data_IF_817193253825
#
_entry.id   IF_817193253825
#
_cell.length_a   1.000
_cell.length_b   1.000
_cell.length_c   1.000
_cell.angle_alpha   90.00
_cell.angle_beta   90.00
_cell.angle_gamma   90.00
#
_symmetry.space_group_name_H-M   'P 1'
#
loop_
_entity.id
_entity.type
_entity.pdbx_description
1 polymer ?
#
# COMPACT_ATOMS: atom_id res chain seq x y z
N UNK A 1 -4.19 33.52 -4.45
CA UNK A 1 -5.02 33.90 -3.66
C UNK A 1 -6.16 32.77 -3.16
N UNK A 2 -5.48 32.10 -1.68
CA UNK A 2 -6.48 31.16 -1.34
C UNK A 2 -7.99 31.41 -0.97
N UNK A 3 -8.67 30.08 -1.35
CA UNK A 3 -10.33 30.92 -0.88
C UNK A 3 -10.44 30.86 0.60
N UNK A 4 -10.66 31.83 0.76
CA UNK A 4 -11.07 31.91 2.58
C UNK A 4 -13.04 31.69 2.29
N UNK A 5 -13.21 30.62 3.16
CA UNK A 5 -14.55 30.29 3.72
C UNK A 5 -15.17 31.09 5.11
N UNK A 6 -15.74 32.43 5.46
CA UNK A 6 -15.73 33.09 6.81
C UNK A 6 -17.17 32.07 7.18
N UNK A 7 -17.39 31.84 8.56
CA UNK A 7 -18.48 31.27 8.55
C UNK A 7 -19.01 31.98 10.04
N UNK A 8 -18.43 33.19 10.02
CA UNK A 8 -18.62 33.90 11.52
C UNK A 8 -20.11 34.35 11.01
N UNK A 9 -20.98 34.57 12.34
CA UNK A 9 -22.30 35.22 12.01
C UNK A 9 -23.60 34.15 11.16
N UNK A 10 -22.93 33.23 10.80
CA UNK A 10 -23.96 32.45 10.07
C UNK A 10 -24.59 31.39 11.19
N UNK A 11 -26.19 30.84 10.68
CA UNK A 11 -26.53 29.94 10.72
C UNK A 11 -26.22 28.68 9.73
N UNK A 12 -25.70 27.95 10.07
CA UNK A 12 -25.16 26.43 9.13
C UNK A 12 -26.11 25.47 9.03
N UNK A 13 -26.47 24.61 8.45
CA UNK A 13 -26.71 23.49 8.45
C UNK A 13 -25.74 22.76 7.75
N UNK A 14 -25.35 21.21 7.84
CA UNK A 14 -24.78 20.47 7.47
C UNK A 14 -24.60 20.19 5.99
N UNK A 15 -25.32 20.71 5.22
CA UNK A 15 -25.74 20.74 3.90
C UNK A 15 -24.74 21.82 3.52
N UNK A 16 -24.73 22.85 4.26
CA UNK A 16 -23.96 24.67 3.79
C UNK A 16 -22.92 23.96 4.11
N UNK A 17 -22.52 23.55 4.91
CA UNK A 17 -20.96 22.73 5.41
C UNK A 17 -20.40 21.78 4.73
N UNK A 18 -20.89 20.93 3.96
CA UNK A 18 -20.77 19.64 2.82
C UNK A 18 -20.92 20.83 1.53
N UNK A 19 -21.37 21.67 1.07
CA UNK A 19 -21.01 22.39 -0.10
C UNK A 19 -19.86 23.17 -0.09
N UNK A 20 -19.39 24.01 1.33
CA UNK A 20 -18.32 24.51 1.64
C UNK A 20 -16.80 23.92 1.23
N UNK A 21 -17.22 22.39 1.63
CA UNK A 21 -15.75 21.61 0.97
C UNK A 21 -15.61 20.92 -0.06
N UNK A 22 -14.77 21.68 -0.67
CA UNK A 22 -14.29 20.99 -2.64
C UNK A 22 -14.57 19.35 -2.67
N UNK A 23 -14.95 19.10 -3.14
CA UNK A 23 -15.20 17.57 -3.60
C UNK A 23 -14.20 17.26 -4.91
N UNK A 24 -13.37 16.65 -5.06
CA UNK A 24 -13.16 16.11 -6.48
C UNK A 24 -13.64 14.74 -6.73
N UNK A 25 -14.60 15.65 -8.02
CA UNK A 25 -15.27 14.56 -8.13
C UNK A 25 -15.13 14.07 -9.82
N UNK A 26 -14.85 14.66 -10.15
CA UNK A 26 -14.67 14.71 -12.23
C UNK A 26 -13.60 13.44 -13.03
N UNK A 27 -12.90 13.00 -12.66
CA UNK A 27 -11.60 11.83 -12.72
C UNK A 27 -11.81 10.48 -12.56
N UNK A 28 -12.80 10.06 -11.77
CA UNK A 28 -13.16 8.53 -11.09
C UNK A 28 -13.32 7.46 -12.15
N UNK A 29 -14.84 7.66 -13.27
CA UNK A 29 -14.74 6.79 -13.81
C UNK A 29 -14.07 6.19 -15.13
N UNK A 30 -13.44 7.38 -16.11
CA UNK A 30 -12.55 6.78 -16.99
C UNK A 30 -11.43 5.77 -16.41
N UNK A 31 -10.70 6.81 -15.40
CA UNK A 31 -9.72 5.78 -14.65
C UNK A 31 -10.23 4.44 -14.06
N UNK A 32 -11.47 3.75 -13.46
CA UNK A 32 -11.53 3.04 -13.17
C UNK A 32 -12.10 1.84 -14.45
N UNK A 33 -12.26 2.36 -15.50
CA UNK A 33 -12.62 1.41 -16.56
C UNK A 33 -11.04 1.02 -17.02
N UNK A 34 -10.00 1.90 -17.01
CA UNK A 34 -8.62 1.78 -17.57
C UNK A 34 -8.21 0.68 -16.09
N UNK A 35 -8.30 0.99 -15.19
CA UNK A 35 -7.55 -0.31 -13.72
C UNK A 35 -8.78 -1.08 -14.31
N UNK A 36 -9.72 -1.18 -14.43
CA UNK A 36 -10.48 -2.86 -14.57
C UNK A 36 -9.50 -3.38 -15.70
N UNK A 37 -9.42 -2.68 -17.07
CA UNK A 37 -8.69 -3.53 -18.42
C UNK A 37 -7.28 -3.84 -17.42
N UNK A 38 -6.93 -3.18 -16.99
CA UNK A 38 -4.89 -3.69 -16.49
C UNK A 38 -5.32 -4.66 -15.70
N UNK A 39 -6.44 -4.48 -14.69
CA UNK A 39 -6.17 -6.09 -13.77
C UNK A 39 -7.05 -7.10 -14.32
N UNK A 40 -7.43 -6.92 -15.73
CA UNK A 40 -8.56 -8.21 -16.42
C UNK A 40 -6.88 -8.81 -16.61
N UNK A 41 -6.28 -7.69 -17.52
CA UNK A 41 -4.77 -7.98 -18.46
C UNK A 41 -3.84 -8.72 -17.55
N UNK A 42 -3.51 -8.41 -16.60
CA UNK A 42 -2.53 -9.12 -15.64
C UNK A 42 -3.01 -10.45 -15.26
N UNK A 43 -4.54 -10.59 -15.27
CA UNK A 43 -5.20 -11.84 -14.67
C UNK A 43 -4.83 -12.74 -16.22
N UNK A 44 -5.18 -12.21 -17.24
CA UNK A 44 -5.30 -13.13 -18.64
C UNK A 44 -3.83 -13.85 -18.97
N UNK A 45 -2.53 -12.18 -18.38
CA UNK A 45 -0.87 -12.38 -19.27
C UNK A 45 -0.38 -12.74 -18.15
N UNK A 46 -0.62 -12.59 -16.91
CA UNK A 46 0.27 -12.70 -16.13
C UNK A 46 1.47 -11.51 -16.01
N UNK A 47 2.63 -12.29 -16.52
CA UNK A 47 3.88 -11.56 -15.94
C UNK A 47 4.31 -10.52 -17.24
N UNK A 48 3.65 -10.53 -18.71
CA UNK A 48 3.65 -10.31 -19.78
C UNK A 48 3.15 -9.14 -19.95
N UNK A 49 1.86 -8.93 -19.31
CA UNK A 49 0.90 -7.55 -18.69
C UNK A 49 1.96 -7.01 -17.90
N UNK A 50 2.43 -6.98 -17.35
CA UNK A 50 3.14 -6.59 -15.50
C UNK A 50 4.59 -5.66 -16.91
N UNK A 51 5.20 -6.41 -17.31
CA UNK A 51 6.14 -5.95 -18.52
C UNK A 51 5.91 -4.23 -19.55
N UNK A 52 5.22 -5.14 -20.29
CA UNK A 52 4.18 -4.01 -21.33
C UNK A 52 3.53 -2.75 -20.43
N UNK A 53 2.96 -3.09 -19.11
CA UNK A 53 3.19 -1.57 -18.24
C UNK A 53 4.09 -1.07 -17.74
N UNK A 54 5.14 -1.78 -17.00
CA UNK A 54 6.26 -1.16 -17.14
C UNK A 54 6.90 -0.31 -18.09
N UNK A 55 7.13 -0.91 -19.13
CA UNK A 55 7.49 -0.15 -20.73
C UNK A 55 6.84 1.05 -20.69
N UNK A 56 5.58 0.82 -20.46
CA UNK A 56 4.37 2.08 -21.00
C UNK A 56 4.59 3.02 -19.95
N UNK A 57 4.51 2.67 -18.96
CA UNK A 57 4.45 3.55 -17.47
C UNK A 57 5.54 4.25 -16.85
N UNK A 58 6.69 3.24 -16.44
CA UNK A 58 7.65 3.46 -15.98
C UNK A 58 8.99 3.29 -16.83
N UNK A 59 9.08 3.40 -18.05
CA UNK A 59 9.88 3.14 -19.45
C UNK A 59 10.99 2.32 -18.99
N UNK A 60 10.86 1.64 -18.64
CA UNK A 60 11.75 -0.23 -18.11
C UNK A 60 11.13 -1.14 -18.90
N UNK A 61 12.25 -1.54 -19.61
CA UNK A 61 11.79 -2.93 -20.57
C UNK A 61 13.12 -3.93 -19.81
N UNK A 62 12.60 -5.33 -19.51
CA UNK A 62 13.23 -6.12 -19.55
C UNK A 62 14.56 -6.74 -18.39
N UNK A 63 13.75 -5.35 -17.15
CA UNK A 63 14.16 -5.77 -16.10
C UNK A 63 13.87 -7.26 -15.27
N UNK A 64 14.03 -7.37 -13.96
CA UNK A 64 13.70 -8.17 -12.99
C UNK A 64 12.65 -7.99 -12.53
N UNK A 65 11.55 -8.58 -13.21
CA UNK A 65 9.91 -8.45 -11.69
C UNK A 65 10.14 -8.77 -10.61
N UNK A 66 11.04 -10.18 -10.36
CA UNK A 66 11.20 -10.93 -9.30
C UNK A 66 12.45 -9.97 -8.08
N UNK A 67 12.33 -9.16 -7.58
CA UNK A 67 13.85 -8.97 -7.42
C UNK A 67 14.34 -9.96 -6.66
N UNK A 68 15.55 -10.17 -7.13
CA UNK A 68 17.03 -10.82 -6.44
C UNK A 68 17.32 -10.56 -5.03
N UNK A 69 17.21 -11.66 -4.24
CA UNK A 69 17.88 -11.47 -2.82
C UNK A 69 19.17 -10.31 -2.55
N UNK A 70 20.21 -10.50 -3.71
CA UNK A 70 21.10 -9.74 -3.84
C UNK A 70 21.23 -8.59 -3.93
N UNK A 71 20.02 -8.10 -4.52
CA UNK A 71 19.80 -6.73 -4.32
C UNK A 71 18.94 -5.97 -2.91
N UNK A 72 18.61 -6.88 -2.46
CA UNK A 72 18.18 -6.32 -0.94
C UNK A 72 19.38 -6.03 -0.51
N UNK A 73 20.43 -7.37 -0.15
CA UNK A 73 21.58 -7.45 0.26
C UNK A 73 22.47 -6.21 0.15
N UNK A 74 22.75 -5.97 -1.08
CA UNK A 74 23.54 -5.09 -1.67
C UNK A 74 22.57 -3.47 -1.01
N UNK A 75 21.63 -3.19 -1.22
CA UNK A 75 20.86 -1.96 -0.93
C UNK A 75 20.96 -1.95 0.88
N UNK A 76 20.99 -2.90 1.46
CA UNK A 76 20.72 -2.75 2.91
C UNK A 76 22.41 -2.10 3.36
N UNK A 77 23.52 -3.08 2.60
CA UNK A 77 24.88 -2.75 2.64
C UNK A 77 25.29 -1.04 2.38
N UNK A 78 24.23 -1.00 1.41
CA UNK A 78 24.98 0.66 1.40
C UNK A 78 23.91 1.67 1.17
N UNK A 79 23.20 1.31 2.68
CA UNK A 79 22.03 2.65 3.11
C UNK A 79 22.91 3.42 3.73
N UNK A 80 22.88 4.54 3.38
CA UNK A 80 23.48 5.70 4.50
C UNK A 80 22.95 5.48 6.15
N UNK A 81 24.20 5.64 7.06
CA UNK A 81 23.92 5.51 8.43
C UNK A 81 23.02 5.99 8.88
N UNK A 82 23.03 7.32 8.16
CA UNK A 82 21.77 8.43 8.93
C UNK A 82 20.19 8.12 8.77
N UNK A 83 20.29 7.70 7.65
CA UNK A 83 19.00 6.86 6.87
C UNK A 83 18.50 5.71 7.63
N UNK A 84 19.36 4.96 7.82
CA UNK A 84 19.21 3.91 8.33
C UNK A 84 18.83 3.96 9.92
N UNK A 85 19.44 4.92 10.63
CA UNK A 85 19.12 5.09 11.89
C UNK A 85 17.61 5.48 11.91
N UNK A 86 17.04 6.46 11.60
CA UNK A 86 16.04 6.87 10.85
C UNK A 86 14.97 6.04 10.65
N UNK A 87 15.27 5.05 10.15
CA UNK A 87 14.37 3.71 9.69
C UNK A 87 13.83 3.18 10.87
N UNK A 88 15.52 2.61 11.38
CA UNK A 88 15.40 1.62 12.94
C UNK A 88 14.30 2.47 13.93
N UNK A 89 14.36 3.65 14.09
CA UNK A 89 14.16 4.47 15.01
C UNK A 89 11.91 4.60 14.69
N UNK A 90 11.92 4.92 13.12
CA UNK A 90 10.56 4.70 12.83
C UNK A 90 10.06 3.35 12.97
N UNK A 91 10.61 2.12 12.84
CA UNK A 91 10.28 0.83 12.79
C UNK A 91 10.03 0.66 14.20
N UNK A 92 10.71 0.90 15.19
CA UNK A 92 10.98 0.58 16.99
C UNK A 92 9.59 1.31 17.29
N UNK A 93 9.07 2.94 17.14
CA UNK A 93 8.33 3.42 17.14
C UNK A 93 7.02 2.73 17.41
N UNK A 94 6.68 2.96 15.43
CA UNK A 94 5.46 1.94 14.94
C UNK A 94 5.13 0.55 15.55
N UNK A 95 6.67 0.14 15.88
CA UNK A 95 6.01 -1.19 16.28
C UNK A 95 5.37 -1.37 17.75
N UNK A 96 5.73 -0.52 18.40
CA UNK A 96 5.19 0.18 19.78
C UNK A 96 3.75 0.43 19.27
N UNK A 97 3.23 1.48 18.32
CA UNK A 97 1.94 1.56 18.63
C UNK A 97 1.12 1.02 18.24
N UNK A 98 1.91 0.11 16.90
CA UNK A 98 0.91 -1.36 16.62
C UNK A 98 0.43 -2.40 17.28
N UNK A 99 1.71 -2.55 18.05
CA UNK A 99 1.25 -3.22 19.46
C UNK A 99 0.13 -2.83 20.51
N UNK A 100 -0.26 -1.78 21.04
CA UNK A 100 -0.79 -1.36 21.50
C UNK A 100 -2.58 -1.53 21.13
N UNK A 101 -2.15 -1.30 19.91
CA UNK A 101 -3.70 -1.37 18.67
C UNK A 101 -4.31 -3.42 18.66
N UNK A 102 -3.41 -4.07 19.32
CA UNK A 102 -3.78 -5.46 18.48
C UNK A 102 -4.74 -5.55 19.98
N UNK A 103 -6.65 -6.00 19.69
CA UNK A 103 -7.39 -6.64 20.87
C UNK A 103 -6.77 -7.91 21.02
N UNK A 104 -7.42 -7.82 22.34
CA UNK A 104 -7.50 -9.28 23.23
C UNK A 104 -8.69 -9.80 23.03
N UNK A 105 -8.35 -11.33 22.83
CA UNK A 105 -9.75 -12.41 22.57
C UNK A 105 -10.44 -12.12 23.65
N UNK A 106 -12.28 -11.81 23.32
CA UNK A 106 -12.78 -11.45 24.37
C UNK A 106 -14.31 -12.63 24.97
N UNK A 107 -14.37 -12.87 26.01
CA UNK A 107 -15.41 -14.25 26.28
C UNK A 107 -16.83 -13.25 26.95
N UNK A 108 -17.66 -13.39 26.24
CA UNK A 108 -19.21 -13.13 26.85
C UNK A 108 -20.16 -13.72 26.87
N UNK A 109 -20.40 -14.41 28.54
CA UNK A 109 -21.04 -14.93 29.12
C UNK A 109 -22.34 -14.65 29.00
N UNK A 110 -23.51 -14.94 28.16
CA UNK A 110 -24.96 -14.73 28.12
C UNK A 110 -25.73 -14.95 28.55
N UNK A 111 -26.14 -16.52 29.46
CA UNK A 111 -26.25 -16.78 30.41
C UNK A 111 -25.53 -18.12 31.29
N UNK A 112 -26.02 -18.52 32.25
CA UNK A 112 -25.07 -19.98 32.46
C UNK A 112 -24.96 -20.98 31.52
N UNK A 113 -23.26 -21.31 31.51
CA UNK A 113 -22.87 -21.86 30.28
C UNK A 113 -23.04 -21.58 29.10
N UNK A 114 -23.77 -20.85 28.47
CA UNK A 114 -23.73 -19.85 27.21
C UNK A 114 -22.63 -18.74 26.90
N UNK A 115 -21.90 -19.06 26.25
CA UNK A 115 -20.26 -18.23 26.61
C UNK A 115 -20.29 -17.89 24.62
N UNK A 116 -20.14 -16.57 24.38
CA UNK A 116 -19.29 -16.43 22.83
C UNK A 116 -18.20 -15.80 23.42
N UNK A 117 -17.37 -16.57 22.27
CA UNK A 117 -15.98 -16.36 22.27
C UNK A 117 -15.50 -15.45 20.68
N UNK A 118 -15.07 -14.12 21.28
CA UNK A 118 -14.58 -13.72 20.18
C UNK A 118 -13.11 -13.54 19.98
N UNK A 119 -12.21 -14.13 18.83
CA UNK A 119 -11.01 -14.18 18.74
C UNK A 119 -10.61 -13.43 17.74
N UNK A 120 -9.32 -13.02 17.37
CA UNK A 120 -8.70 -12.25 16.59
C UNK A 120 -7.51 -13.22 15.81
N UNK A 121 -7.50 -13.23 14.84
CA UNK A 121 -6.72 -14.02 13.84
C UNK A 121 -6.14 -13.47 12.16
N UNK A 122 -4.60 -13.26 12.17
CA UNK A 122 -4.46 -12.21 11.05
C UNK A 122 -4.69 -12.96 9.89
N UNK A 123 -4.22 -12.63 9.08
CA UNK A 123 -5.01 -13.06 7.21
C UNK A 123 -3.25 -13.81 6.92
N UNK A 124 -3.61 -14.81 6.37
CA UNK A 124 -2.31 -15.90 5.86
C UNK A 124 -1.14 -14.52 5.41
N UNK A 125 -1.36 -13.94 4.46
CA UNK A 125 -0.59 -12.97 3.40
C UNK A 125 -1.19 -12.16 3.09
N UNK A 126 -0.36 -10.82 3.23
CA UNK A 126 -0.54 -9.40 2.49
C UNK A 126 0.60 -9.28 1.61
N UNK A 127 -0.20 -8.42 0.81
CA UNK A 127 0.16 -7.34 -0.40
C UNK A 127 0.17 -6.34 0.17
N UNK A 128 1.72 -5.85 -0.15
CA UNK A 128 2.21 -4.21 0.04
C UNK A 128 2.50 -3.46 -1.01
N UNK A 129 1.72 -2.99 -1.34
CA UNK A 129 1.70 -1.61 -2.55
C UNK A 129 2.78 -0.60 -1.97
N UNK A 130 3.93 -0.16 -2.28
CA UNK A 130 4.49 0.97 -2.19
C UNK A 130 4.82 2.23 -3.11
N UNK A 131 4.56 2.98 -3.02
CA UNK A 131 4.42 3.87 -4.09
C UNK A 131 6.00 4.18 -5.01
N UNK A 132 6.02 4.75 -6.05
CA UNK A 132 7.53 4.84 -6.31
C UNK A 132 7.53 5.58 -7.45
N UNK A 133 8.44 6.15 -7.79
CA UNK A 133 8.82 7.17 -9.58
C UNK A 133 9.19 7.89 -8.87
N UNK A 134 7.97 9.24 -8.89
CA UNK A 134 8.59 11.08 -8.38
C UNK A 134 8.66 10.99 -7.16
N UNK A 135 8.33 10.08 -6.52
CA UNK A 135 8.77 10.49 -4.89
C UNK A 135 9.08 8.55 -4.42
N UNK A 136 9.86 8.96 -3.17
CA UNK A 136 10.48 7.43 -2.96
C UNK A 136 10.18 7.62 -1.10
N UNK A 137 9.40 6.43 -1.19
CA UNK A 137 8.42 6.38 0.18
C UNK A 137 9.08 5.21 0.86
N UNK A 138 10.28 4.98 1.51
CA UNK A 138 10.30 4.20 3.00
C UNK A 138 9.93 3.91 3.98
N UNK A 139 8.99 5.03 4.26
CA UNK A 139 8.15 4.95 5.57
C UNK A 139 7.60 4.32 4.62
N UNK A 140 6.25 4.39 3.99
CA UNK A 140 5.53 3.56 3.66
C UNK A 140 5.49 2.11 3.42
N UNK A 141 6.98 1.41 3.35
CA UNK A 141 7.34 0.14 4.04
C UNK A 141 7.13 -0.11 5.51
N UNK A 142 7.68 0.90 5.79
CA UNK A 142 7.26 0.63 7.26
C UNK A 142 6.23 0.93 8.22
N UNK A 143 4.91 1.80 7.48
CA UNK A 143 3.50 1.94 8.10
C UNK A 143 2.77 0.83 7.47
N UNK A 144 3.43 -0.10 6.73
CA UNK A 144 2.44 -1.05 5.61
C UNK A 144 2.98 -2.95 6.50
N UNK A 145 3.97 -3.11 6.30
CA UNK A 145 5.12 -3.97 6.82
C UNK A 145 4.76 -3.59 8.87
N UNK A 146 5.14 -3.13 9.16
CA UNK A 146 5.16 -3.43 10.76
C UNK A 146 4.05 -3.77 11.08
N UNK A 147 2.72 -3.08 10.99
CA UNK A 147 1.06 -3.92 11.13
C UNK A 147 1.17 -5.07 10.81
N UNK A 148 2.08 -5.80 9.82
CA UNK A 148 1.30 -6.68 9.63
C UNK A 148 2.07 -7.79 10.22
N UNK A 149 3.32 -7.67 10.79
CA UNK A 149 4.23 -8.22 11.63
C UNK A 149 3.75 -8.43 12.95
N UNK A 150 3.16 -7.21 13.32
CA UNK A 150 2.36 -7.12 14.80
C UNK A 150 1.66 -8.18 14.92
N UNK A 151 0.76 -7.77 13.69
CA UNK A 151 -0.65 -8.51 14.04
C UNK A 151 -0.61 -10.43 13.46
N UNK A 152 1.03 -10.67 13.15
CA UNK A 152 1.21 -11.89 13.20
C UNK A 152 1.17 -12.49 11.51
N UNK A 153 0.96 -11.60 10.51
CA UNK A 153 0.84 -12.34 8.80
C UNK A 153 2.09 -13.08 8.71
N UNK A 154 1.89 -14.22 8.23
CA UNK A 154 2.56 -14.94 8.02
C UNK A 154 3.95 -14.60 6.75
N UNK A 155 2.90 -14.00 5.94
CA UNK A 155 3.81 -13.35 4.38
C UNK A 155 3.47 -12.48 4.07
N UNK A 156 4.34 -11.52 3.86
CA UNK A 156 4.42 -10.27 2.88
C UNK A 156 5.27 -10.09 1.86
N UNK A 157 4.07 -9.93 0.92
CA UNK A 157 4.69 -9.68 -0.58
C UNK A 157 4.65 -8.48 -0.99
N UNK A 158 5.94 -7.85 -1.48
CA UNK A 158 6.17 -6.12 -1.66
C UNK A 158 6.25 -6.04 -2.74
N UNK A 159 5.42 -5.21 -3.27
CA UNK A 159 5.86 -4.68 -4.38
C UNK A 159 6.13 -2.89 -4.61
N UNK A 160 6.65 -2.47 -5.79
CA UNK A 160 7.02 -1.06 -5.61
C UNK A 160 7.62 -0.85 -7.48
N UNK A 161 7.31 0.23 -8.19
CA UNK A 161 7.17 -0.14 -9.88
C UNK A 161 9.35 0.61 -9.69
N UNK A 162 9.72 -0.07 -11.10
CA UNK A 162 11.07 0.16 -11.26
C UNK A 162 11.26 1.13 -11.79
N UNK A 163 12.00 1.17 -11.36
CA UNK A 163 12.61 2.64 -11.82
C UNK A 163 13.65 3.15 -13.06
N UNK A 164 13.68 3.92 -13.75
CA UNK A 164 14.85 4.18 -14.93
C UNK A 164 16.21 4.55 -14.43
N UNK A 165 16.09 5.72 -13.21
CA UNK A 165 17.20 6.25 -12.87
C UNK A 165 17.56 5.40 -11.53
N UNK A 166 17.33 4.38 -11.06
CA UNK A 166 17.49 2.89 -11.04
C UNK A 166 18.22 1.43 -11.72
N UNK A 167 18.62 1.83 -13.01
CA UNK A 167 18.62 0.69 -13.96
C UNK A 167 17.47 -0.31 -14.09
N UNK A 168 16.36 0.14 -13.86
CA UNK A 168 14.72 -0.81 -13.49
C UNK A 168 14.43 -1.43 -12.98
N UNK A 169 15.34 -1.49 -11.44
CA UNK A 169 14.75 -1.49 -9.90
C UNK A 169 14.10 -0.90 -9.45
N UNK A 170 13.53 -1.14 -8.12
CA UNK A 170 13.41 -0.70 -7.19
C UNK A 170 14.20 -0.17 -6.63
N UNK A 171 13.66 1.16 -6.24
CA UNK A 171 14.59 2.15 -5.45
C UNK A 171 15.55 1.61 -4.00
N UNK A 172 16.43 1.42 -4.13
CA UNK A 172 17.67 1.02 -2.89
C UNK A 172 17.45 1.37 -1.81
N UNK A 173 16.57 2.75 -1.30
CA UNK A 173 16.29 2.91 0.34
C UNK A 173 14.99 2.17 0.33
N UNK A 174 13.93 1.57 -0.75
CA UNK A 174 12.61 1.09 -0.43
C UNK A 174 13.31 -0.52 -0.06
N UNK A 175 13.95 -1.07 -0.76
CA UNK A 175 14.77 -2.58 -0.65
C UNK A 175 15.84 -2.36 0.70
N UNK A 176 16.41 -1.72 1.00
CA UNK A 176 16.72 -1.74 2.62
C UNK A 176 16.19 -1.65 3.62
N UNK A 177 15.21 -0.67 3.54
CA UNK A 177 13.79 -0.52 4.52
C UNK A 177 13.06 -2.27 4.60
N UNK A 178 12.84 -2.84 3.15
CA UNK A 178 12.05 -3.93 3.19
C UNK A 178 13.06 -5.49 3.90
N UNK A 179 14.04 -5.29 3.39
CA UNK A 179 15.29 -6.38 4.16
C UNK A 179 15.79 -5.68 5.51
N UNK A 180 15.38 -4.60 5.94
CA UNK A 180 15.31 -4.62 7.66
C UNK A 180 14.17 -4.78 8.35
N UNK A 181 13.28 -5.42 7.65
CA UNK A 181 12.05 -6.10 8.28
C UNK A 181 12.11 -7.16 7.54
N UNK A 182 12.84 -7.76 7.18
CA UNK A 182 13.06 -8.94 6.90
C UNK A 182 11.98 -9.24 5.78
N UNK A 183 11.57 -8.31 4.64
CA UNK A 183 10.76 -9.00 3.59
C UNK A 183 11.62 -9.23 3.07
N UNK A 184 11.81 -10.35 2.12
CA UNK A 184 12.74 -10.68 1.19
C UNK A 184 11.75 -11.56 -0.31
N UNK A 185 10.10 -11.23 0.02
CA UNK A 185 9.45 -11.36 -1.29
C UNK A 185 9.15 -10.13 -1.54
N UNK A 186 9.77 -9.62 -2.77
CA UNK A 186 10.10 -8.31 -3.48
C UNK A 186 9.41 -8.15 -5.12
N UNK A 187 9.05 -7.20 -5.56
CA UNK A 187 8.46 -7.26 -6.96
C UNK A 187 8.57 -5.54 -7.89
N UNK A 188 9.38 -5.67 -8.46
CA UNK A 188 9.63 -4.43 -9.49
C UNK A 188 8.31 -4.14 -10.11
N UNK A 189 6.98 -3.66 -9.76
CA UNK A 189 6.25 -3.57 -10.72
C UNK A 189 5.30 -2.87 -9.68
N UNK A 190 3.88 -1.78 -10.47
CA UNK A 190 3.70 -0.89 -10.35
C UNK A 190 2.24 -0.64 -10.32
N UNK A 191 1.62 0.18 -10.04
CA UNK A 191 0.21 1.40 -10.52
C UNK A 191 -0.97 -0.40 -10.53
N UNK A 192 -1.92 0.12 -11.25
CA UNK A 192 -3.04 -0.73 -11.28
C UNK A 192 -2.69 -2.31 -11.69
N UNK A 193 -1.76 -2.67 -12.38
CA UNK A 193 -0.93 -4.04 -12.63
C UNK A 193 -0.50 -4.69 -11.55
N UNK A 194 0.36 -4.44 -10.24
CA UNK A 194 1.00 -4.92 -9.38
C UNK A 194 -0.35 -5.23 -8.59
N UNK A 195 -1.43 -4.32 -8.42
CA UNK A 195 -2.68 -4.94 -7.79
C UNK A 195 -3.90 -6.12 -8.20
N UNK A 196 -3.34 -5.99 -9.63
CA UNK A 196 -4.44 -7.14 -10.02
C UNK A 196 -2.91 -8.60 -10.06
N UNK A 197 -1.91 -8.32 -9.88
CA UNK A 197 -0.59 -9.57 -9.59
C UNK A 197 -1.08 -9.54 -8.18
N UNK A 198 -1.32 -9.02 -7.69
CA UNK A 198 -1.55 -9.68 -5.69
C UNK A 198 -3.46 -10.54 -5.79
N UNK A 199 -4.10 -9.86 -6.65
CA UNK A 199 -5.61 -10.19 -6.57
C UNK A 199 -5.10 -11.45 -7.44
N UNK A 200 -4.50 -11.89 -8.26
CA UNK A 200 -4.96 -13.46 -8.77
C UNK A 200 -3.55 -14.09 -8.83
N UNK A 201 -2.60 -13.44 -8.53
CA UNK A 201 -1.43 -13.96 -8.58
C UNK A 201 -0.52 -14.42 -10.00
N UNK A 202 0.52 -14.41 -10.17
CA UNK A 202 1.23 -14.90 -11.11
C UNK A 202 2.41 -15.76 -11.09
N UNK A 203 2.13 -17.05 -11.53
CA UNK A 203 2.85 -18.29 -11.31
C UNK A 203 4.28 -17.87 -12.04
N UNK A 204 4.89 -17.84 -12.82
CA UNK A 204 5.87 -17.35 -13.49
C UNK A 204 6.80 -16.51 -12.80
N UNK A 205 6.05 -15.70 -11.57
CA UNK A 205 7.02 -14.99 -10.90
C UNK A 205 7.10 -15.37 -9.61
N UNK A 206 6.40 -16.77 -9.53
CA UNK A 206 6.39 -17.61 -8.06
C UNK A 206 5.50 -16.41 -7.14
N UNK A 207 4.77 -15.50 -7.52
CA UNK A 207 3.80 -14.85 -6.92
C UNK A 207 2.89 -15.50 -6.25
N UNK A 208 1.97 -16.27 -5.39
CA UNK A 208 1.06 -16.46 -5.05
C UNK A 208 -0.35 -15.45 -4.58
N UNK A 209 -1.24 -15.86 -4.84
CA UNK A 209 -2.49 -14.48 -4.59
C UNK A 209 -2.46 -14.40 -2.85
N UNK A 210 -2.83 -12.88 -2.77
CA UNK A 210 -2.69 -12.50 -1.56
C UNK A 210 -4.12 -12.38 -1.05
N UNK A 211 -4.76 -12.80 0.50
CA UNK A 211 -5.74 -12.28 1.25
C UNK A 211 -5.93 -10.82 1.44
N UNK A 212 -5.01 -9.98 1.67
CA UNK A 212 -5.15 -8.66 1.87
C UNK A 212 -4.37 -8.16 0.71
N UNK A 213 -4.26 -6.89 0.53
CA UNK A 213 -4.01 -5.79 -0.32
C UNK A 213 -3.79 -4.59 0.55
N UNK A 214 -2.73 -3.75 0.83
CA UNK A 214 -2.72 -2.73 1.34
C UNK A 214 -1.09 -1.63 1.06
N UNK A 215 -1.48 -0.66 1.32
CA UNK A 215 -0.57 0.28 0.90
C UNK A 215 -1.08 1.86 0.03
N UNK A 216 -0.78 3.20 -0.18
CA UNK A 216 -1.19 4.18 -0.51
C UNK A 216 -0.82 4.04 -2.27
N UNK A 217 -1.56 4.73 -3.00
CA UNK A 217 -1.33 4.62 -4.44
C UNK A 217 -1.94 5.88 -4.88
N UNK A 218 -1.53 5.98 -6.46
CA UNK A 218 -2.37 7.20 -7.16
C UNK A 218 -3.65 6.19 -7.46
N UNK A 219 -4.75 7.54 -8.27
CA UNK A 219 -5.83 6.96 -8.68
C UNK A 219 -5.79 5.64 -9.36
N UNK A 220 -5.54 5.50 -9.93
CA UNK A 220 -5.05 4.17 -10.34
C UNK A 220 -4.99 2.85 -9.71
N UNK A 221 -3.83 3.22 -8.43
CA UNK A 221 -3.75 1.86 -7.53
C UNK A 221 -5.20 1.88 -7.00
N UNK A 222 -6.02 2.71 -6.18
CA UNK A 222 -6.85 3.36 -5.65
C UNK A 222 -8.20 2.72 -6.78
N UNK A 223 -8.31 2.57 -7.70
CA UNK A 223 -9.55 2.31 -8.26
C UNK A 223 -9.29 0.75 -8.71
N UNK A 224 -8.05 0.24 -8.74
CA UNK A 224 -7.51 -1.32 -8.86
C UNK A 224 -7.81 -2.08 -7.73
N UNK A 225 -7.79 -1.65 -6.46
CA UNK A 225 -8.41 -1.93 -5.31
C UNK A 225 -9.72 -2.30 -5.17
N UNK A 226 -10.45 -1.19 -5.90
CA UNK A 226 -11.93 -0.95 -5.87
C UNK A 226 -12.29 -2.37 -6.86
N UNK A 227 -11.64 -2.66 -7.93
CA UNK A 227 -12.05 -3.53 -9.29
C UNK A 227 -11.91 -5.02 -8.08
N UNK A 228 -10.78 -4.96 -7.84
CA UNK A 228 -10.31 -6.85 -7.07
C UNK A 228 -11.47 -6.79 -5.70
N UNK A 229 -11.99 -5.54 -5.04
CA UNK A 229 -12.72 -5.74 -3.99
C UNK A 229 -13.69 -6.70 -3.97
N UNK A 230 -13.62 -7.74 -2.76
CA UNK A 230 -14.51 -8.84 -2.57
C UNK A 230 -13.96 -9.92 -3.20
N UNK A 231 -13.10 -10.16 -3.79
CA UNK A 231 -11.71 -11.46 -4.10
C UNK A 231 -10.74 -11.04 -2.93
N UNK A 232 -10.15 -10.06 -3.34
CA UNK A 232 -8.77 -9.51 -2.21
C UNK A 232 -9.95 -8.56 -1.07
N UNK A 233 -9.07 -8.74 0.22
CA UNK A 233 -9.76 -7.47 1.10
C UNK A 233 -8.34 -6.41 0.87
N UNK A 234 -9.09 -5.16 1.01
CA UNK A 234 -8.10 -4.19 0.82
C UNK A 234 -8.42 -3.48 1.98
N UNK A 235 -7.15 -2.40 2.33
CA UNK A 235 -7.29 -1.43 2.97
C UNK A 235 -8.73 -0.58 3.28
N UNK A 236 -8.26 0.70 2.28
CA UNK A 236 -9.09 1.51 1.70
C UNK A 236 -8.79 2.59 0.81
N UNK A 237 -9.45 3.10 -0.53
CA UNK A 237 -9.56 3.71 -1.17
C UNK A 237 -8.70 4.88 -0.99
N UNK A 238 -7.31 4.88 -0.80
CA UNK A 238 -6.53 6.37 -0.35
C UNK A 238 -6.97 7.12 -1.73
N UNK A 239 -7.26 8.25 -1.51
CA UNK A 239 -7.69 9.33 -2.43
C UNK A 239 -6.19 10.14 -2.09
N UNK A 240 -6.50 11.70 -2.89
CA UNK A 240 -5.37 12.76 -2.93
C UNK A 240 -5.20 13.09 -1.51
N UNK A 241 -3.99 13.21 -0.93
CA UNK A 241 -3.55 13.28 0.92
C UNK A 241 -4.39 14.78 0.75
N UNK A 242 -4.75 14.62 1.97
CA UNK A 242 -5.17 16.30 2.21
C UNK A 242 -4.81 16.48 4.11
N UNK A 243 -4.53 17.94 4.23
CA UNK A 243 -4.29 18.11 5.44
C UNK A 243 -5.22 19.44 6.02
N UNK A 244 -6.03 19.13 7.10
CA UNK A 244 -6.67 20.26 7.81
C UNK A 244 -5.80 21.29 9.09
N UNK A 245 -5.27 22.18 8.81
CA UNK A 245 -4.57 22.84 9.59
C UNK A 245 -5.17 23.85 11.12
N UNK A 246 -5.71 23.80 11.84
CA UNK A 246 -6.49 24.09 13.60
C UNK A 246 -5.40 25.53 13.75
N UNK A 247 -5.30 26.36 13.86
CA UNK A 247 -4.37 27.61 14.92
C UNK A 247 -5.36 28.11 15.58
N UNK A 248 -4.83 29.10 16.54
CA UNK A 248 -5.10 30.38 17.49
C UNK A 248 -4.10 31.17 17.43
N UNK A 249 -4.19 32.37 18.02
CA UNK A 249 -3.24 33.55 17.98
C UNK A 249 -2.04 33.34 18.84
#
# INVERSE_FOLDING_TARGET
>A
MLRTIDLRGRAVEPDDLLAAVPRAAAARDEALATAAAIVADVAARGADALREQASRFDGVDGHEIRVPAAHLDEALASLDAGVRAALEKAIDRVRHASAAQVPAPIVTEVAPGARIEQRWRPVRRVGVYVPGGKAVYPSSVVMNVVPAQVAGVAEVALSSPPQRDHGGRVHPVILAAAKLLGVTEVYAMGGAGAIGAYAHGVGELALAPVDVISGPGNNFVALAKRVVAGMVGTDSEAGATEILVVADD
#
